data_IF_692011183123
#
_entry.id   IF_692011183123
#
_cell.length_a   1.000
_cell.length_b   1.000
_cell.length_c   1.000
_cell.angle_alpha   90.00
_cell.angle_beta   90.00
_cell.angle_gamma   90.00
#
_symmetry.space_group_name_H-M   'P 1'
#
loop_
_entity.id
_entity.type
_entity.pdbx_description
1 polymer ?
#
# COMPACT_ATOMS: atom_id res chain seq x y z
N UNK A 1 24.96 3.89 2.69
CA UNK A 1 23.74 3.86 3.37
C UNK A 1 22.57 3.30 2.54
N UNK A 2 22.05 2.84 3.11
CA UNK A 2 20.58 2.22 2.10
C UNK A 2 19.24 3.13 2.29
N UNK A 3 19.29 3.91 1.12
CA UNK A 3 17.92 4.65 1.27
C UNK A 3 16.75 3.37 1.37
N UNK A 4 15.22 3.72 1.94
CA UNK A 4 14.37 2.73 2.01
C UNK A 4 13.40 3.24 0.69
N UNK A 5 14.08 4.13 0.27
CA UNK A 5 12.80 4.70 -0.92
C UNK A 5 13.36 4.09 -2.29
N UNK A 6 12.21 4.14 -3.36
CA UNK A 6 13.07 4.55 -4.71
C UNK A 6 12.93 4.94 -5.13
N UNK A 7 13.92 5.15 -6.46
CA UNK A 7 14.16 6.37 -7.22
C UNK A 7 13.18 6.99 -8.28
N UNK A 8 12.15 6.40 -8.31
CA UNK A 8 10.60 6.87 -8.49
C UNK A 8 10.22 7.26 -7.48
N UNK A 9 10.55 8.55 -6.85
CA UNK A 9 10.09 9.22 -5.74
C UNK A 9 8.89 9.41 -5.81
N UNK A 10 8.20 9.06 -4.70
CA UNK A 10 6.87 9.54 -4.69
C UNK A 10 6.79 10.60 -4.31
N UNK A 11 7.29 11.16 -3.57
CA UNK A 11 7.34 12.60 -3.24
C UNK A 11 6.62 14.02 -3.40
N UNK A 12 5.95 13.71 -5.22
CA UNK A 12 4.90 14.87 -5.34
C UNK A 12 3.99 14.39 -5.95
N UNK A 13 2.87 12.86 -5.14
CA UNK A 13 2.10 12.24 -5.89
C UNK A 13 0.98 12.15 -4.95
N UNK A 14 0.24 13.18 -5.23
CA UNK A 14 -0.76 12.97 -4.48
C UNK A 14 -1.80 12.08 -4.95
N UNK A 15 -1.85 11.08 -5.97
CA UNK A 15 -2.61 10.84 -6.76
C UNK A 15 -2.18 9.19 -7.20
N UNK A 16 -2.54 7.65 -6.88
CA UNK A 16 -2.17 6.73 -7.49
C UNK A 16 -1.18 6.77 -8.49
N UNK A 17 -0.01 6.21 -8.91
CA UNK A 17 0.27 6.72 -9.98
C UNK A 17 -0.09 6.13 -11.68
N UNK A 18 -0.73 5.31 -11.61
CA UNK A 18 -1.27 5.10 -12.82
C UNK A 18 -2.58 5.16 -13.33
N UNK A 19 -3.22 5.76 -12.25
CA UNK A 19 -5.08 5.99 -12.44
C UNK A 19 -5.05 6.30 -13.86
N UNK A 20 -4.79 6.74 -14.67
CA UNK A 20 -4.95 7.96 -15.68
C UNK A 20 -4.85 6.55 -16.79
N UNK A 21 -3.26 5.75 -16.58
CA UNK A 21 -3.24 5.30 -17.92
C UNK A 21 -4.46 4.15 -17.67
N UNK A 22 -4.52 3.58 -16.77
CA UNK A 22 -5.67 2.59 -15.83
C UNK A 22 -6.80 2.93 -16.53
N UNK A 23 -7.24 4.16 -16.39
CA UNK A 23 -8.45 4.56 -17.11
C UNK A 23 -8.80 4.67 -18.51
N UNK A 24 -7.47 4.78 -19.35
CA UNK A 24 -7.90 5.03 -20.57
C UNK A 24 -7.35 3.47 -21.31
N UNK A 25 -6.98 2.58 -20.87
CA UNK A 25 -7.15 1.12 -20.89
C UNK A 25 -8.48 0.93 -20.57
N UNK A 26 -9.30 0.91 -19.56
CA UNK A 26 -10.63 0.38 -19.11
C UNK A 26 -11.68 0.75 -19.86
N UNK A 27 -11.06 2.01 -20.92
CA UNK A 27 -12.47 2.60 -21.99
C UNK A 27 -12.35 1.47 -23.03
N UNK A 28 -11.41 0.97 -23.33
CA UNK A 28 -11.03 0.23 -24.29
C UNK A 28 -11.02 -1.29 -24.41
N UNK A 29 -11.52 -1.93 -23.08
CA UNK A 29 -11.38 -3.37 -23.64
C UNK A 29 -12.84 -3.04 -22.30
N UNK A 30 -12.85 -4.99 -22.67
CA UNK A 30 -14.15 -4.92 -21.45
C UNK A 30 -14.65 -6.38 -20.52
N UNK A 31 -12.95 -6.40 -19.94
CA UNK A 31 -12.72 -7.26 -18.92
C UNK A 31 -12.14 -6.00 -18.31
N UNK A 32 -13.04 -6.89 -16.43
CA UNK A 32 -12.30 -6.00 -15.13
C UNK A 32 -10.75 -5.56 -15.42
N UNK A 33 -10.52 -4.50 -14.84
CA UNK A 33 -9.04 -4.18 -14.56
C UNK A 33 -8.82 -3.67 -13.28
N UNK A 34 -7.56 -4.24 -12.37
CA UNK A 34 -7.22 -4.38 -10.88
C UNK A 34 -6.15 -2.79 -11.19
N UNK A 35 -6.34 -1.68 -10.62
CA UNK A 35 -5.22 -1.18 -10.85
C UNK A 35 -4.30 -1.23 -9.32
N UNK A 36 -3.47 -1.14 -9.53
CA UNK A 36 -1.90 -1.31 -8.52
C UNK A 36 -1.07 -0.42 -8.09
N UNK A 37 -1.03 0.31 -6.91
CA UNK A 37 0.18 1.50 -7.18
C UNK A 37 -0.10 2.47 -6.38
N UNK A 38 0.53 3.24 -5.59
CA UNK A 38 0.53 4.62 -4.69
C UNK A 38 -1.30 4.58 -3.84
N UNK A 39 -1.73 3.84 -3.51
CA UNK A 39 -3.02 3.71 -2.76
C UNK A 39 -2.45 3.42 -0.90
N UNK A 40 -2.86 4.84 -0.56
CA UNK A 40 -2.85 4.79 1.13
C UNK A 40 -3.97 5.13 1.46
N UNK A 41 -4.72 6.03 0.95
CA UNK A 41 -5.83 6.29 1.60
C UNK A 41 -7.40 6.15 0.90
N UNK A 42 -8.03 5.78 2.01
CA UNK A 42 -9.70 5.67 1.64
C UNK A 42 -10.44 6.61 0.33
N UNK A 43 -10.34 8.09 0.19
CA UNK A 43 -10.43 8.71 -0.48
C UNK A 43 -10.01 8.63 -2.22
N UNK A 44 -8.91 7.91 -2.09
CA UNK A 44 -8.00 7.52 -3.53
C UNK A 44 -9.07 6.05 -3.83
N UNK A 45 -8.57 5.44 -2.59
CA UNK A 45 -9.30 3.87 -3.48
C UNK A 45 -10.92 4.42 -3.94
N UNK A 46 -11.97 5.20 -3.00
CA UNK A 46 -13.20 5.93 -3.55
C UNK A 46 -13.02 6.75 -5.03
N UNK A 47 -11.95 6.98 -4.91
CA UNK A 47 -12.26 8.08 -6.48
C UNK A 47 -12.03 7.12 -7.73
N UNK A 48 -10.97 6.34 -7.51
CA UNK A 48 -10.52 5.02 -8.73
C UNK A 48 -11.84 4.42 -8.72
N UNK A 49 -12.40 3.76 -8.09
CA UNK A 49 -13.22 3.36 -8.61
C UNK A 49 -14.84 4.25 -9.05
N UNK A 50 -14.87 5.50 -8.33
CA UNK A 50 -15.55 5.77 -8.67
C UNK A 50 -15.74 6.58 -10.52
N UNK A 51 -14.97 6.58 -10.80
CA UNK A 51 -14.05 6.87 -12.21
C UNK A 51 -13.48 5.83 -12.85
N UNK A 52 -13.93 4.46 -12.55
CA UNK A 52 -14.60 3.15 -13.65
C UNK A 52 -13.50 1.99 -13.24
N UNK A 53 -12.64 2.25 -12.68
CA UNK A 53 -11.92 0.94 -12.08
C UNK A 53 -12.21 0.07 -11.08
N UNK A 54 -12.54 -1.15 -11.82
CA UNK A 54 -13.36 -2.55 -10.60
C UNK A 54 -12.32 -2.52 -9.87
N UNK A 55 -11.04 -3.07 -9.58
CA UNK A 55 -10.76 -3.02 -8.29
C UNK A 55 -9.67 -2.48 -8.35
N UNK A 56 -9.06 -1.94 -6.91
CA UNK A 56 -7.62 -1.33 -6.01
C UNK A 56 -6.94 -3.00 -5.54
N UNK A 57 -5.68 -2.69 -6.18
CA UNK A 57 -4.83 -3.76 -5.59
C UNK A 57 -3.78 -3.11 -4.72
N UNK A 58 -3.11 -3.09 -3.39
CA UNK A 58 -2.22 -2.79 -2.52
C UNK A 58 -1.39 -3.82 -1.84
N UNK A 59 0.20 -3.42 -1.38
CA UNK A 59 0.75 -4.59 -1.45
C UNK A 59 1.59 -3.87 0.01
N UNK A 60 2.32 -2.80 -0.08
CA UNK A 60 3.24 -2.46 1.14
C UNK A 60 2.29 -1.92 2.21
N UNK A 61 0.66 -1.19 2.24
CA UNK A 61 -0.13 -1.18 3.26
C UNK A 61 -0.32 -2.14 3.83
N UNK A 62 -0.91 -3.43 3.56
CA UNK A 62 -0.48 -4.56 3.97
C UNK A 62 0.38 -5.17 4.91
N UNK A 63 1.50 -5.03 4.36
CA UNK A 63 2.54 -5.13 4.95
C UNK A 63 2.61 -4.55 6.37
N UNK A 64 2.33 -3.09 6.36
CA UNK A 64 2.36 -1.98 7.51
C UNK A 64 1.35 -2.63 8.25
N UNK A 65 0.17 -2.93 7.44
CA UNK A 65 -0.96 -3.04 8.45
C UNK A 65 -1.87 -4.86 8.21
N UNK A 66 -2.03 -5.27 9.22
CA UNK A 66 -2.88 -6.61 9.12
C UNK A 66 -4.17 -6.56 8.75
N UNK A 67 -4.82 -5.44 9.71
CA UNK A 67 -6.20 -4.97 9.86
C UNK A 67 -6.47 -3.87 8.67
N UNK A 68 -6.07 -3.77 7.84
CA UNK A 68 -5.96 -2.91 6.69
C UNK A 68 -7.50 -3.04 6.10
N UNK A 69 -8.15 -3.75 5.82
CA UNK A 69 -9.16 -3.82 5.21
C UNK A 69 -10.48 -3.19 6.27
N UNK A 70 -10.44 -4.14 7.41
CA UNK A 70 -10.72 -3.19 8.26
C UNK A 70 -11.14 -1.86 8.42
N UNK A 71 -9.97 -1.26 9.01
CA UNK A 71 -9.38 0.28 9.02
C UNK A 71 -10.66 0.84 7.28
N UNK A 72 -10.01 0.40 6.30
CA UNK A 72 -10.55 1.18 4.90
C UNK A 72 -11.78 0.81 5.20
N UNK A 73 -12.98 -0.15 5.33
CA UNK A 73 -14.06 0.12 5.94
C UNK A 73 -14.93 0.82 6.37
N UNK A 74 -13.93 1.15 7.59
CA UNK A 74 -14.15 2.19 8.41
C UNK A 74 -13.55 3.75 7.81
N UNK A 75 -13.30 3.66 6.85
CA UNK A 75 -12.91 5.20 6.29
C UNK A 75 -11.67 5.53 6.65
N UNK A 76 -10.59 5.02 7.69
CA UNK A 76 -9.36 4.76 8.22
C UNK A 76 -8.33 4.82 6.86
N UNK A 77 -7.38 5.65 6.89
CA UNK A 77 -6.66 5.42 6.13
C UNK A 77 -5.21 4.49 6.58
N UNK A 78 -4.58 4.35 5.39
CA UNK A 78 -3.40 3.24 6.00
C UNK A 78 -2.42 4.19 6.80
N UNK A 79 -1.39 3.97 7.68
CA UNK A 79 -0.20 4.44 8.13
C UNK A 79 0.98 3.89 7.44
N UNK A 80 0.58 3.40 6.38
CA UNK A 80 2.14 3.48 5.40
C UNK A 80 2.59 4.27 4.84
N UNK A 81 3.54 4.82 4.77
CA UNK A 81 4.37 6.41 4.63
C UNK A 81 4.71 5.99 3.35
N UNK A 82 4.98 4.94 2.60
CA UNK A 82 5.29 4.39 1.12
C UNK A 82 6.93 4.42 0.89
N UNK A 83 7.65 4.21 2.31
CA UNK A 83 8.98 4.47 2.61
C UNK A 83 9.76 3.84 2.27
N UNK A 84 9.37 2.21 1.55
CA UNK A 84 9.81 1.02 1.12
C UNK A 84 10.68 0.44 1.91
N UNK A 85 11.26 0.52 3.01
CA UNK A 85 11.89 -0.29 4.11
C UNK A 85 11.39 -1.26 4.35
N UNK A 86 10.25 -1.59 3.53
CA UNK A 86 9.62 -3.36 3.95
C UNK A 86 10.22 -4.01 2.80
N UNK A 87 10.65 -3.96 1.63
CA UNK A 87 11.29 -4.14 0.85
C UNK A 87 13.25 -4.65 0.99
N UNK A 88 13.85 -4.17 1.96
CA UNK A 88 15.12 -4.26 2.05
C UNK A 88 15.12 -5.30 2.43
N UNK A 89 15.57 -6.72 1.51
CA UNK A 89 15.58 -7.80 1.85
C UNK A 89 17.07 -8.61 3.01
N UNK A 90 18.06 -7.56 2.65
CA UNK A 90 19.14 -7.41 3.16
C UNK A 90 19.21 -7.29 4.85
N UNK A 91 18.10 -6.30 5.30
CA UNK A 91 17.88 -6.25 6.92
C UNK A 91 17.09 -7.03 7.55
N UNK A 92 15.83 -7.63 6.70
CA UNK A 92 14.57 -8.15 6.97
C UNK A 92 14.71 -9.53 6.44
N UNK A 93 14.64 -10.69 7.36
CA UNK A 93 14.67 -12.15 7.39
C UNK A 93 13.09 -12.07 6.40
N UNK A 94 11.66 -11.22 7.13
CA UNK A 94 10.21 -11.60 6.97
C UNK A 94 10.07 -10.18 6.30
N UNK A 95 9.45 -9.91 5.25
CA UNK A 95 8.48 -8.54 4.78
C UNK A 95 7.78 -7.90 6.16
N UNK A 96 8.31 -7.04 6.71
CA UNK A 96 7.53 -6.24 7.50
C UNK A 96 7.68 -4.85 7.62
N UNK A 97 6.16 -3.84 8.11
CA UNK A 97 7.04 -2.62 8.46
C UNK A 97 7.95 -2.22 9.42
N UNK A 98 9.03 -1.97 9.69
CA UNK A 98 9.92 -1.28 10.29
C UNK A 98 9.11 -0.52 11.41
N UNK A 99 8.49 0.13 11.25
CA UNK A 99 8.13 1.76 11.65
C UNK A 99 6.38 1.23 12.66
N UNK A 100 5.85 0.47 12.25
CA UNK A 100 4.50 0.42 12.02
C UNK A 100 4.04 -1.22 12.61
N UNK A 101 5.23 -2.58 12.54
CA UNK A 101 4.61 -3.43 13.14
C UNK A 101 5.11 -4.01 14.52
N UNK A 102 3.93 -3.54 15.17
CA UNK A 102 3.60 -3.63 16.40
C UNK A 102 3.76 -5.01 16.89
N UNK A 103 3.00 -5.92 16.15
CA UNK A 103 2.57 -7.19 16.22
C UNK A 103 3.60 -8.51 16.83
N UNK A 104 4.94 -8.36 15.90
CA UNK A 104 6.02 -9.32 16.20
C UNK A 104 6.67 -8.63 17.56
N UNK A 105 6.82 -7.67 17.93
CA UNK A 105 7.50 -7.17 18.82
C UNK A 105 6.21 -7.45 20.15
N UNK A 106 5.39 -7.59 19.98
CA UNK A 106 4.96 -8.23 21.20
C UNK A 106 4.51 -9.50 21.14
N UNK A 107 4.60 -10.59 19.93
CA UNK A 107 4.49 -11.94 20.34
C UNK A 107 6.09 -12.21 20.80
N UNK A 108 7.51 -11.69 20.28
CA UNK A 108 8.73 -11.38 20.99
C UNK A 108 8.78 -11.76 22.25
N UNK A 109 7.90 -10.43 23.03
CA UNK A 109 7.80 -10.04 24.09
C UNK A 109 7.06 -11.38 25.08
N UNK A 110 6.04 -12.00 24.31
CA UNK A 110 5.76 -12.98 24.96
C UNK A 110 6.02 -14.42 25.06
N UNK A 111 7.13 -14.63 24.09
CA UNK A 111 7.75 -15.72 24.18
C UNK A 111 8.89 -15.93 24.90
N UNK A 112 9.64 -14.35 25.56
CA UNK A 112 10.77 -14.17 26.40
C UNK A 112 10.08 -13.75 28.01
N UNK A 113 8.97 -14.60 27.46
CA UNK A 113 8.49 -14.95 29.46
C UNK A 113 8.56 -16.26 29.87
#
# INVERSE_FOLDING_TARGET
>A
VQTCALPISQKNRKMPYFLSQALQIRKQINIPVVLVGGFHKYAQINQAIEEGIDFVSMSRPFICEDDLVFKLKNRVNSKCSGCNCCYNIFRNEYKRCKFHDNTILQLEKNFKK
#
